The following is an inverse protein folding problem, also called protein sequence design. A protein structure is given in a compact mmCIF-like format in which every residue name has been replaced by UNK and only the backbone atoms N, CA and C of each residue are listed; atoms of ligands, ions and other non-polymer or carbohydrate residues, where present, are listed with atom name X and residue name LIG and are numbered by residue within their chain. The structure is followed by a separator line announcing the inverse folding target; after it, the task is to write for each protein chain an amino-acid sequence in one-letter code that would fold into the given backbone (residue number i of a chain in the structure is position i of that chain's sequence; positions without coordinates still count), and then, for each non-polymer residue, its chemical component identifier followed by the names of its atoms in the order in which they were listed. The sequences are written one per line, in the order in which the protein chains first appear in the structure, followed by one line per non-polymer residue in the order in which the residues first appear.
data_IF_663283499286
#
_entry.id   IF_663283499286
#
_cell.length_a   1.000
_cell.length_b   1.000
_cell.length_c   1.000
_cell.angle_alpha   90.00
_cell.angle_beta   90.00
_cell.angle_gamma   90.00
#
_symmetry.space_group_name_H-M   'P 1'
#
loop_
_entity.id
_entity.type
_entity.pdbx_description
1 polymer ?
#
# COMPACT_ATOMS: atom_id res chain seq x y z
N UNK A 1 5.62 -19.83 3.74
CA UNK A 1 5.09 -18.56 4.22
C UNK A 1 4.90 -18.16 2.57
N UNK A 2 3.62 -18.02 2.13
CA UNK A 2 2.82 -16.78 1.12
C UNK A 2 3.49 -15.51 1.17
N UNK A 3 4.30 -15.05 0.25
CA UNK A 3 4.34 -13.54 0.87
C UNK A 3 4.24 -12.77 -0.36
N UNK A 4 2.66 -12.01 -0.05
CA UNK A 4 2.64 -10.80 -1.36
C UNK A 4 3.34 -9.60 -0.78
N UNK A 5 3.40 -8.99 -2.22
CA UNK A 5 3.69 -7.96 -2.38
C UNK A 5 3.27 -7.13 -3.95
N UNK A 6 3.80 -5.81 -3.76
CA UNK A 6 2.86 -5.29 -5.26
C UNK A 6 4.15 -5.21 -6.20
N UNK A 7 3.96 -5.56 -7.33
CA UNK A 7 4.67 -5.71 -8.87
C UNK A 7 4.19 -4.23 -9.31
N UNK A 8 3.39 -3.95 -9.62
CA UNK A 8 2.98 -2.49 -10.60
C UNK A 8 1.73 -2.04 -9.73
N UNK A 9 1.65 -1.32 -10.08
CA UNK A 9 0.32 0.04 -9.89
C UNK A 9 0.26 0.79 -10.81
N UNK A 10 -0.79 0.29 -11.79
CA UNK A 10 -1.74 1.40 -13.07
C UNK A 10 -2.53 2.51 -12.33
N UNK A 11 -2.83 3.17 -13.06
CA UNK A 11 -3.37 4.68 -12.15
C UNK A 11 -4.07 4.94 -13.59
N UNK A 12 -5.55 4.74 -14.03
CA UNK A 12 -6.07 4.89 -15.13
C UNK A 12 -6.29 6.36 -14.44
N UNK A 13 -7.08 6.34 -13.28
CA UNK A 13 -7.50 7.89 -13.36
C UNK A 13 -7.54 8.07 -11.78
N UNK A 14 -6.89 8.96 -11.07
CA UNK A 14 -6.76 9.65 -9.33
C UNK A 14 -6.67 10.85 -9.57
N UNK A 15 -7.90 12.19 -9.39
CA UNK A 15 -7.81 13.18 -9.61
C UNK A 15 -7.12 13.50 -10.81
N UNK A 16 -6.19 14.36 -11.26
CA UNK A 16 -5.71 15.06 -12.09
C UNK A 16 -4.60 13.82 -12.55
N UNK A 17 -4.18 12.78 -11.93
CA UNK A 17 -3.00 12.12 -12.41
C UNK A 17 -4.22 10.68 -13.13
N UNK A 18 -3.66 10.52 -14.56
CA UNK A 18 -4.36 9.74 -15.56
C UNK A 18 -3.50 9.05 -16.20
N UNK A 19 -3.39 7.30 -16.61
CA UNK A 19 -2.73 7.17 -17.78
C UNK A 19 -1.37 6.58 -16.90
N UNK A 20 -1.38 6.32 -16.02
CA UNK A 20 0.32 6.21 -15.21
C UNK A 20 0.49 4.97 -15.05
N UNK A 21 1.65 4.42 -15.21
CA UNK A 21 2.17 3.20 -14.86
C UNK A 21 3.39 3.29 -13.44
N UNK A 22 3.47 3.05 -12.18
CA UNK A 22 4.20 2.59 -11.66
C UNK A 22 5.11 1.30 -11.44
N UNK A 23 6.28 0.59 -12.04
CA UNK A 23 6.93 -0.56 -11.73
C UNK A 23 7.71 -0.75 -10.84
N UNK A 24 7.16 -1.63 -9.79
CA UNK A 24 7.69 -1.67 -8.37
C UNK A 24 9.34 -2.74 -9.10
N UNK A 25 8.60 -4.27 -9.36
CA UNK A 25 9.69 -5.46 -9.24
C UNK A 25 8.31 -6.17 -9.62
N UNK A 26 9.25 -7.25 -10.27
CA UNK A 26 8.55 -8.64 -10.90
C UNK A 26 8.53 -10.14 -9.88
N UNK A 27 10.09 -9.48 -9.33
CA UNK A 27 10.43 -10.82 -8.24
C UNK A 27 10.99 -10.85 -7.02
N UNK A 28 11.12 -9.28 -6.92
CA UNK A 28 11.65 -9.15 -5.18
C UNK A 28 10.96 -8.04 -4.66
N UNK A 29 10.82 -7.64 -3.38
CA UNK A 29 10.16 -7.15 -2.92
C UNK A 29 10.93 -5.59 -2.61
N UNK A 30 10.44 -4.27 -3.36
CA UNK A 30 11.06 -2.89 -3.22
C UNK A 30 9.94 -2.05 -2.19
N UNK A 31 11.02 -0.96 -1.61
CA UNK A 31 9.85 0.01 -1.68
C UNK A 31 10.04 0.79 -2.69
N UNK A 32 8.54 1.46 -2.53
CA UNK A 32 8.09 2.52 -3.53
C UNK A 32 8.16 4.06 -2.32
N UNK A 33 8.77 5.16 -2.75
CA UNK A 33 8.49 6.32 -2.03
C UNK A 33 7.76 7.25 -3.13
N UNK A 34 6.66 7.94 -2.21
CA UNK A 34 5.63 8.97 -2.66
C UNK A 34 6.46 10.01 -2.29
N UNK A 35 7.11 11.08 -3.54
CA UNK A 35 7.60 12.36 -2.84
C UNK A 35 6.82 13.35 -4.05
N UNK A 36 6.84 14.63 -3.87
CA UNK A 36 6.52 16.24 -4.32
C UNK A 36 6.16 16.97 -4.04
N UNK A 37 5.49 17.93 -4.29
CA UNK A 37 5.26 19.08 -3.76
C UNK A 37 3.56 19.24 -2.66
N UNK A 38 3.57 19.46 -2.25
CA UNK A 38 2.07 19.59 -1.22
C UNK A 38 0.97 20.12 -2.41
N UNK A 39 -0.29 19.26 -1.97
CA UNK A 39 -1.18 19.49 -2.86
C UNK A 39 -1.18 18.34 -4.18
N UNK A 40 -0.12 17.96 -4.57
CA UNK A 40 -0.08 17.03 -5.90
C UNK A 40 -0.52 15.53 -5.68
N UNK A 41 -1.41 15.57 -4.83
CA UNK A 41 -2.08 14.25 -5.14
C UNK A 41 -1.27 12.99 -4.05
N UNK A 42 -0.66 13.21 -3.47
CA UNK A 42 0.33 11.98 -2.73
C UNK A 42 -0.80 11.28 -1.68
N UNK A 43 -1.24 12.07 -1.09
CA UNK A 43 -2.26 11.23 -0.07
C UNK A 43 -3.30 10.67 -1.08
N UNK A 44 -3.92 10.91 -2.08
CA UNK A 44 -5.10 10.30 -2.97
C UNK A 44 -4.26 9.19 -3.46
N UNK A 45 -3.52 9.49 -3.86
CA UNK A 45 -2.49 8.10 -4.50
C UNK A 45 -2.66 6.86 -3.14
N UNK A 46 -2.60 6.96 -2.05
CA UNK A 46 -2.31 6.23 -1.56
C UNK A 46 -3.49 5.56 -0.57
N UNK A 47 -4.89 6.41 -0.86
CA UNK A 47 -6.11 6.40 -1.06
C UNK A 47 -6.67 5.50 -1.60
N UNK A 48 -6.16 5.60 -3.09
CA UNK A 48 -6.94 4.85 -3.98
C UNK A 48 -6.17 3.18 -3.53
N UNK A 49 -5.10 3.40 -3.73
CA UNK A 49 -4.05 1.69 -3.63
C UNK A 49 -4.66 1.34 -2.34
N UNK A 50 -5.11 1.83 -0.81
CA UNK A 50 -5.63 1.08 0.11
C UNK A 50 -7.38 0.64 -0.11
N UNK A 51 -7.62 1.12 -1.02
CA UNK A 51 -8.88 1.14 -1.10
C UNK A 51 -9.17 -0.37 -2.24
N UNK A 52 -8.05 -0.13 -3.21
CA UNK A 52 -8.04 -1.57 -4.25
C UNK A 52 -7.40 -2.68 -3.58
N UNK A 53 -6.58 -2.59 -2.49
CA UNK A 53 -6.01 -3.53 -1.79
C UNK A 53 -7.27 -4.02 -0.56
N UNK A 54 -8.33 -3.04 0.10
CA UNK A 54 -9.40 -3.81 0.86
C UNK A 54 -10.12 -4.63 -0.28
N UNK A 55 -10.71 -4.15 -1.29
CA UNK A 55 -11.67 -4.96 -2.35
C UNK A 55 -11.02 -6.44 -2.72
N UNK A 56 -9.38 -6.15 -3.07
CA UNK A 56 -9.19 -7.38 -3.17
C UNK A 56 -8.83 -8.54 -2.10
N UNK A 57 -8.38 -7.72 -0.67
CA UNK A 57 -8.52 -8.43 0.10
C UNK A 57 -9.80 -9.30 0.84
N UNK A 58 -11.01 -8.30 0.64
CA UNK A 58 -12.56 -9.00 0.46
C UNK A 58 -13.07 -9.99 -0.33
N UNK A 59 -11.94 -10.21 -0.87
CA UNK A 59 -11.92 -11.86 -2.09
C UNK A 59 -11.06 -12.44 -2.32
N UNK A 60 -10.29 -12.54 -1.07
CA UNK A 60 -9.43 -13.67 -1.01
C UNK A 60 -8.80 -13.54 0.02
N UNK A 61 -9.26 -14.41 0.63
CA UNK A 61 -8.72 -15.35 2.56
C UNK A 61 -7.15 -15.33 2.69
N UNK A 62 -6.67 -15.47 2.07
CA UNK A 62 -5.09 -15.66 2.19
C UNK A 62 -4.55 -14.11 2.58
N UNK A 63 -5.20 -13.73 1.48
CA UNK A 63 -4.60 -11.67 1.28
C UNK A 63 -5.16 -11.34 2.22
N UNK A 64 -6.38 -11.42 2.62
CA UNK A 64 -6.85 -10.73 4.18
C UNK A 64 -5.88 -11.17 5.26
N UNK A 65 -6.30 -12.50 5.61
CA UNK A 65 -5.21 -12.56 6.57
C UNK A 65 -4.06 -11.97 6.70
N UNK A 66 -3.43 -12.09 5.73
CA UNK A 66 -1.69 -11.64 5.47
C UNK A 66 -2.07 -9.76 6.04
N UNK A 67 -2.84 -9.11 5.24
CA UNK A 67 -3.15 -7.95 5.32
C UNK A 67 -3.59 -7.36 6.95
N UNK A 68 -4.15 -8.70 7.85
CA UNK A 68 -4.90 -8.44 8.99
C UNK A 68 -3.78 -8.47 10.10
N UNK A 69 -2.64 -9.54 9.75
CA UNK A 69 -1.50 -9.82 10.54
C UNK A 69 -0.37 -8.67 10.74
N UNK A 70 -0.12 -7.87 9.44
CA UNK A 70 0.63 -7.23 9.13
C UNK A 70 0.15 -6.08 9.83
N UNK A 71 -0.76 -5.14 9.17
CA UNK A 71 -1.62 -4.54 10.32
C UNK A 71 -1.30 -4.50 12.02
N UNK A 72 -1.22 -6.05 12.45
CA UNK A 72 -1.62 -6.12 14.12
C UNK A 72 0.35 -5.87 13.87
N UNK A 73 1.01 -6.10 13.31
CA UNK A 73 2.69 -6.18 13.84
C UNK A 73 2.71 -4.79 13.85
N UNK A 74 2.47 -3.82 12.98
CA UNK A 74 2.15 -2.19 13.35
C UNK A 74 1.63 -1.69 14.29
N UNK A 75 1.09 -2.14 14.54
CA UNK A 75 0.61 -1.61 15.83
C UNK A 75 1.53 -1.74 17.38
N UNK A 76 1.50 -3.60 17.50
CA UNK A 76 2.61 -3.30 18.58
C UNK A 76 3.55 -3.27 18.04
N UNK A 77 4.37 -2.60 17.27
CA UNK A 77 5.99 -1.90 16.93
C UNK A 77 5.08 -0.31 17.67
N UNK A 78 3.88 0.45 17.50
CA UNK A 78 3.64 1.41 17.80
C UNK A 78 3.46 1.45 19.51
N UNK A 79 3.42 0.67 20.27
CA UNK A 79 3.48 0.47 21.75
C UNK A 79 4.51 0.51 22.33
N UNK A 80 6.01 1.19 21.96
CA UNK A 80 6.73 1.56 22.68
C UNK A 80 6.62 2.91 23.64
N UNK A 81 6.20 2.80 24.44
CA UNK A 81 6.27 3.43 25.86
C UNK A 81 7.45 4.26 25.77
N UNK A 82 7.79 5.51 25.73
CA UNK A 82 9.04 6.22 25.69
C UNK A 82 8.82 6.52 26.75
N UNK A 83 9.40 6.21 28.50
CA UNK A 83 9.47 6.27 29.44
C UNK A 83 10.13 8.08 29.57
N UNK A 84 9.57 8.89 30.41
CA UNK A 84 10.29 10.15 30.92
C UNK A 84 10.99 10.02 31.99
#
# INVERSE_FOLDING_TARGET
MESFFVKSISIYKVRHLEDFDIEISASERKHLILTGKNGCGKTSVLEAINYQLNNKASQNLALKNFVENYLKSIRQKKSIQIGY
#
